data_IF_140989641618
#
_entry.id   IF_140989641618
#
_cell.length_a   1.000
_cell.length_b   1.000
_cell.length_c   1.000
_cell.angle_alpha   90.00
_cell.angle_beta   90.00
_cell.angle_gamma   90.00
#
_symmetry.space_group_name_H-M   'P 1'
#
loop_
_entity.id
_entity.type
_entity.pdbx_description
1 polymer ?
#
# COMPACT_ATOMS: atom_id res chain seq x y z
N UNK A 1 -11.29 18.89 11.04
CA UNK A 1 -12.59 18.56 12.02
C UNK A 1 -12.12 17.23 12.38
N UNK A 2 -11.99 16.40 12.06
CA UNK A 2 -11.81 15.11 12.83
C UNK A 2 -10.29 15.07 13.61
N UNK A 3 -9.61 15.24 13.08
CA UNK A 3 -8.16 15.11 13.37
C UNK A 3 -7.43 16.69 14.58
N UNK A 4 -8.53 17.60 13.89
CA UNK A 4 -8.34 18.68 14.64
C UNK A 4 -9.61 19.74 14.99
N UNK A 5 -9.86 19.04 16.01
CA UNK A 5 -11.69 19.92 16.68
C UNK A 5 -11.26 21.34 17.64
N UNK A 6 -12.08 22.13 16.92
CA UNK A 6 -11.98 23.28 17.82
C UNK A 6 -12.23 23.79 18.65
N UNK A 7 -12.20 24.82 19.65
CA UNK A 7 -12.33 25.10 20.75
C UNK A 7 -14.21 25.33 20.78
N UNK A 8 -14.48 24.67 21.71
CA UNK A 8 -16.01 24.48 21.62
C UNK A 8 -16.71 23.03 21.03
N UNK A 9 -16.05 22.12 19.74
CA UNK A 9 -16.20 20.91 19.27
C UNK A 9 -15.92 19.63 20.16
N UNK A 10 -16.95 18.79 20.00
CA UNK A 10 -16.47 17.08 20.44
C UNK A 10 -17.10 16.34 19.68
N UNK A 11 -16.45 15.13 19.67
CA UNK A 11 -16.31 14.33 18.31
C UNK A 11 -16.84 13.05 19.43
N UNK A 12 -17.54 12.27 19.04
CA UNK A 12 -18.54 11.22 19.25
C UNK A 12 -18.34 10.11 18.55
N UNK A 13 -17.59 8.86 18.42
CA UNK A 13 -17.71 7.70 17.60
C UNK A 13 -18.95 7.00 18.38
N UNK A 14 -19.85 6.20 18.02
CA UNK A 14 -20.74 5.80 17.82
C UNK A 14 -21.03 4.34 16.55
N UNK A 15 -20.86 2.95 17.22
CA UNK A 15 -21.09 1.99 16.40
C UNK A 15 -22.23 0.92 16.68
N UNK A 16 -22.18 -0.04 16.50
CA UNK A 16 -23.46 -1.24 17.06
C UNK A 16 -22.95 -1.46 18.59
N UNK A 17 -21.89 -1.42 18.94
CA UNK A 17 -21.38 -1.50 20.29
C UNK A 17 -21.81 -0.83 21.43
N UNK A 18 -22.64 0.20 20.42
CA UNK A 18 -22.81 1.87 21.89
C UNK A 18 -24.75 1.79 22.05
N UNK A 19 -25.38 0.97 21.34
CA UNK A 19 -26.40 0.94 21.37
C UNK A 19 -27.36 -0.44 21.69
N UNK A 20 -28.35 -0.28 22.59
CA UNK A 20 -29.11 -1.61 23.16
C UNK A 20 -30.27 -2.14 22.35
N UNK A 21 -30.58 -1.50 21.48
CA UNK A 21 -32.07 -2.26 20.65
C UNK A 21 -31.42 -2.66 19.24
N UNK A 22 -30.09 -2.95 18.93
CA UNK A 22 -29.95 -4.34 17.96
C UNK A 22 -28.95 -5.68 18.18
N UNK A 23 -30.19 -6.69 18.36
CA UNK A 23 -30.12 -7.85 18.58
C UNK A 23 -28.94 -8.58 17.74
N UNK A 24 -28.24 -9.52 18.11
CA UNK A 24 -27.47 -9.91 17.33
C UNK A 24 -27.68 -10.39 16.18
N UNK A 25 -28.70 -11.33 16.22
CA UNK A 25 -29.48 -11.48 15.13
C UNK A 25 -29.36 -10.34 13.66
N UNK A 26 -29.95 -9.16 14.28
CA UNK A 26 -30.03 -8.00 13.37
C UNK A 26 -28.67 -7.84 12.98
N UNK A 27 -28.00 -7.66 13.41
CA UNK A 27 -26.73 -7.22 13.50
C UNK A 27 -26.46 -8.38 12.52
N UNK A 28 -26.25 -9.21 12.44
CA UNK A 28 -26.08 -10.25 11.03
C UNK A 28 -26.22 -10.20 10.18
N UNK A 29 -27.62 -9.88 10.05
CA UNK A 29 -28.84 -9.82 8.78
C UNK A 29 -28.08 -8.32 7.99
N UNK A 30 -27.79 -7.32 8.89
CA UNK A 30 -27.47 -5.91 8.34
C UNK A 30 -26.22 -6.43 7.59
N UNK A 31 -25.08 -6.97 8.64
CA UNK A 31 -24.00 -7.22 8.21
C UNK A 31 -23.46 -7.73 6.99
N UNK A 32 -24.36 -8.79 6.21
CA UNK A 32 -24.71 -9.78 5.23
C UNK A 32 -25.58 -8.71 3.96
N UNK A 33 -26.06 -7.40 4.90
CA UNK A 33 -26.45 -6.72 3.31
C UNK A 33 -25.37 -5.70 2.97
N UNK A 34 -24.44 -5.32 3.99
CA UNK A 34 -23.78 -4.44 3.39
C UNK A 34 -22.64 -4.81 2.69
N UNK A 35 -21.87 -4.01 1.42
CA UNK A 35 -20.70 -4.32 0.88
C UNK A 35 -19.56 -4.40 1.84
N UNK A 36 -18.20 -5.28 1.54
CA UNK A 36 -17.48 -5.42 2.33
C UNK A 36 -16.87 -4.28 2.96
N UNK A 37 -16.75 -3.36 1.88
CA UNK A 37 -16.01 -2.25 2.40
C UNK A 37 -16.60 -0.72 3.19
N UNK A 38 -17.81 -0.95 2.78
CA UNK A 38 -18.89 -0.41 3.48
C UNK A 38 -19.00 -0.87 4.99
N UNK A 39 -18.72 -1.62 5.74
CA UNK A 39 -19.29 -2.58 6.83
C UNK A 39 -18.40 -2.23 8.08
N UNK A 40 -17.14 -1.58 7.98
CA UNK A 40 -16.77 -1.35 9.30
C UNK A 40 -17.52 0.66 9.30
N UNK A 41 -17.16 1.24 8.62
CA UNK A 41 -18.23 2.61 8.50
C UNK A 41 -19.47 2.34 9.10
N UNK A 42 -19.90 1.33 8.97
CA UNK A 42 -21.71 1.13 9.14
C UNK A 42 -21.85 0.39 10.77
N UNK A 43 -20.82 -0.53 10.61
CA UNK A 43 -21.15 -1.15 12.05
C UNK A 43 -20.40 -0.37 13.23
N UNK A 44 -19.46 0.34 12.77
CA UNK A 44 -17.77 0.84 13.92
C UNK A 44 -18.26 2.63 14.10
N UNK A 45 -18.70 3.13 13.42
CA UNK A 45 -18.67 4.38 13.16
C UNK A 45 -17.63 4.68 12.45
N UNK A 46 -16.55 4.06 11.74
CA UNK A 46 -15.42 4.56 11.38
C UNK A 46 -15.66 5.73 9.98
N UNK A 47 -15.19 6.58 10.09
CA UNK A 47 -15.00 7.71 8.76
C UNK A 47 -14.64 7.21 7.69
N UNK A 48 -15.87 6.81 6.44
CA UNK A 48 -14.87 6.52 5.69
C UNK A 48 -14.19 7.75 5.07
N UNK A 49 -12.83 7.80 5.06
CA UNK A 49 -11.73 9.02 4.25
C UNK A 49 -12.09 9.16 2.93
N UNK A 50 -12.93 9.65 2.37
CA UNK A 50 -12.78 10.23 0.99
C UNK A 50 -13.83 9.92 -0.11
N UNK A 51 -14.14 11.08 -0.83
CA UNK A 51 -14.95 10.95 -1.95
C UNK A 51 -14.07 9.42 -2.90
N UNK A 52 -15.28 8.58 -3.20
CA UNK A 52 -14.63 7.72 -4.30
C UNK A 52 -13.92 6.95 -4.23
N UNK A 53 -13.42 6.30 -3.65
CA UNK A 53 -12.26 5.44 -3.28
C UNK A 53 -12.40 4.81 -4.63
N UNK A 54 -11.30 4.83 -5.18
CA UNK A 54 -11.11 4.41 -7.00
C UNK A 54 -10.58 2.86 -7.03
N UNK A 55 -10.61 2.54 -5.81
CA UNK A 55 -10.49 0.73 -5.59
C UNK A 55 -11.62 0.92 -4.51
N UNK A 56 -12.97 0.01 -4.59
CA UNK A 56 -13.57 -0.58 -3.70
C UNK A 56 -13.72 -1.84 -3.40
N UNK A 57 -12.61 -2.13 -2.97
CA UNK A 57 -11.97 -3.52 -2.56
C UNK A 57 -11.74 -3.71 -1.03
N UNK A 58 -11.91 -4.40 -0.27
CA UNK A 58 -11.32 -4.66 1.39
C UNK A 58 -10.24 -4.63 1.57
N UNK A 59 -9.28 -4.33 2.51
CA UNK A 59 -7.98 -4.75 2.71
C UNK A 59 -8.06 -6.32 2.94
N UNK A 60 -9.06 -7.28 3.38
CA UNK A 60 -9.11 -8.65 3.89
C UNK A 60 -9.13 -9.18 2.60
N UNK A 61 -10.02 -8.35 1.56
CA UNK A 61 -9.90 -9.54 0.59
C UNK A 61 -8.81 -9.50 -0.35
N UNK A 62 -7.48 -8.71 -0.60
CA UNK A 62 -6.56 -8.19 -1.22
C UNK A 62 -5.15 -9.36 -0.09
N UNK A 63 -5.24 -9.09 0.94
CA UNK A 63 -4.39 -9.53 1.57
C UNK A 63 -4.62 -11.00 2.17
N UNK A 64 -3.47 -11.68 2.44
CA UNK A 64 -3.08 -12.94 2.57
C UNK A 64 -2.26 -13.26 4.04
N UNK A 65 -1.78 -14.25 4.14
CA UNK A 65 -0.92 -14.60 5.50
C UNK A 65 0.11 -14.99 4.64
N UNK A 66 1.31 -14.51 4.96
CA UNK A 66 2.73 -14.59 4.60
C UNK A 66 3.04 -16.00 3.96
N UNK A 67 3.28 -16.45 3.58
CA UNK A 67 4.08 -17.69 2.97
C UNK A 67 5.43 -18.01 1.90
N UNK A 68 6.43 -18.80 2.10
CA UNK A 68 7.25 -18.99 1.16
C UNK A 68 7.04 -19.04 -0.31
N UNK A 69 7.84 -18.34 -1.35
CA UNK A 69 7.32 -18.36 -2.48
C UNK A 69 7.95 -19.36 -3.50
N UNK A 70 7.62 -20.07 -4.13
CA UNK A 70 8.11 -21.18 -4.62
C UNK A 70 9.10 -20.89 -5.69
N UNK A 71 10.21 -21.43 -5.77
CA UNK A 71 11.72 -21.42 -6.81
C UNK A 71 10.93 -21.13 -8.31
N UNK A 72 9.39 -21.87 -8.65
CA UNK A 72 9.11 -21.77 -10.02
C UNK A 72 8.47 -20.69 -10.41
N UNK A 73 8.30 -19.39 -9.31
CA UNK A 73 7.50 -18.02 -9.61
C UNK A 73 8.25 -17.19 -10.25
N UNK A 74 7.85 -16.32 -10.62
CA UNK A 74 8.36 -14.86 -11.31
C UNK A 74 8.84 -14.00 -10.22
N UNK A 75 9.74 -13.65 -10.26
CA UNK A 75 10.25 -12.28 -9.49
C UNK A 75 10.03 -11.09 -9.98
N UNK A 76 9.70 -10.39 -9.45
CA UNK A 76 10.38 -8.76 -10.54
C UNK A 76 10.12 -7.51 -9.31
N UNK A 77 10.68 -6.68 -9.27
CA UNK A 77 10.36 -5.62 -8.55
C UNK A 77 9.82 -4.29 -9.03
N UNK A 78 9.34 -3.14 -8.46
CA UNK A 78 8.78 -2.09 -8.87
C UNK A 78 9.24 -1.26 -7.92
N UNK A 79 9.53 -0.07 -8.26
CA UNK A 79 10.13 1.21 -7.82
C UNK A 79 9.15 2.52 -8.43
N UNK A 80 9.08 3.28 -7.62
CA UNK A 80 8.72 4.79 -7.48
C UNK A 80 9.44 5.86 -7.10
N UNK A 81 10.00 6.85 -7.80
CA UNK A 81 11.14 7.87 -7.61
C UNK A 81 10.59 8.65 -7.01
N UNK A 82 11.26 9.26 -5.56
CA UNK A 82 10.42 10.21 -4.93
C UNK A 82 11.88 10.92 -4.13
N UNK A 83 11.81 12.41 -3.37
CA UNK A 83 12.76 12.91 -2.84
C UNK A 83 11.65 13.63 -1.56
N UNK A 84 11.03 14.72 -2.01
CA UNK A 84 10.01 15.63 -1.36
C UNK A 84 8.51 14.40 -1.19
N UNK A 85 8.01 13.87 -1.87
CA UNK A 85 7.15 13.27 -2.14
C UNK A 85 8.04 11.57 -1.51
N UNK A 86 7.46 10.41 -0.98
CA UNK A 86 8.29 9.48 -0.44
C UNK A 86 8.29 8.42 -1.68
N UNK A 87 10.00 7.59 -1.97
CA UNK A 87 10.35 6.89 -2.83
C UNK A 87 9.49 5.71 -2.05
N UNK A 88 9.67 4.31 -3.33
CA UNK A 88 8.64 3.21 -2.78
C UNK A 88 9.40 2.28 -3.53
N UNK A 89 9.33 1.11 -3.07
CA UNK A 89 10.39 -0.25 -3.70
C UNK A 89 9.29 -1.33 -3.64
N UNK A 90 9.05 -2.19 -4.44
CA UNK A 90 8.24 -3.37 -3.85
C UNK A 90 8.75 -4.72 -4.32
N UNK A 91 8.25 -5.28 -4.14
CA UNK A 91 8.78 -7.22 -4.84
C UNK A 91 7.43 -8.08 -5.07
N UNK A 92 7.06 -8.23 -6.12
CA UNK A 92 6.04 -9.09 -6.63
C UNK A 92 6.59 -10.43 -7.02
N UNK A 93 5.73 -11.25 -6.33
CA UNK A 93 5.77 -12.54 -7.09
C UNK A 93 4.38 -12.90 -7.77
N UNK A 94 4.81 -13.56 -9.19
CA UNK A 94 3.67 -14.12 -10.05
C UNK A 94 3.66 -15.72 -10.42
N UNK A 95 2.52 -15.76 -9.52
CA UNK A 95 2.13 -17.54 -10.41
C UNK A 95 1.58 -17.82 -11.36
N UNK A 96 2.47 -17.96 -12.21
CA UNK A 96 1.87 -18.08 -13.28
C UNK A 96 0.45 -18.96 -14.27
N UNK A 97 0.66 -20.17 -12.89
CA UNK A 97 -0.01 -21.15 -13.34
C UNK A 97 -1.89 -20.66 -13.19
N UNK A 98 -1.89 -19.55 -11.75
CA UNK A 98 -3.08 -19.17 -11.36
C UNK A 98 -3.37 -17.66 -11.97
N UNK A 99 -2.20 -17.20 -12.53
CA UNK A 99 -1.87 -15.56 -12.85
C UNK A 99 -2.39 -14.63 -11.67
N UNK A 100 -2.16 -15.13 -10.42
CA UNK A 100 -2.06 -14.32 -9.63
C UNK A 100 -0.23 -14.25 -8.69
N UNK A 101 -0.63 -12.48 -8.66
CA UNK A 101 0.17 -11.64 -8.34
C UNK A 101 0.18 -11.26 -6.77
N UNK A 102 1.33 -11.64 -6.23
CA UNK A 102 1.63 -11.19 -4.67
C UNK A 102 2.56 -10.11 -4.77
N UNK A 103 1.83 -9.37 -3.66
CA UNK A 103 3.46 -8.12 -3.21
C UNK A 103 3.57 -8.49 -1.86
N UNK A 104 4.89 -9.01 -1.85
CA UNK A 104 5.61 -10.03 -0.89
C UNK A 104 6.54 -8.74 -0.14
N UNK A 105 6.74 -7.96 -0.29
CA UNK A 105 7.72 -7.06 0.05
C UNK A 105 7.40 -5.45 0.13
N UNK A 106 7.44 -4.85 0.63
CA UNK A 106 6.91 -2.75 0.54
C UNK A 106 7.83 -2.08 1.34
N UNK A 107 8.63 -1.09 0.80
CA UNK A 107 9.27 -0.12 1.14
C UNK A 107 8.65 1.09 0.70
N UNK A 108 8.75 2.13 1.71
CA UNK A 108 8.41 3.18 1.19
C UNK A 108 9.47 4.34 2.13
N UNK A 109 10.23 5.91 1.52
CA UNK A 109 9.99 6.35 2.61
C UNK A 109 11.04 8.07 1.66
N UNK A 110 10.70 8.76 2.73
CA UNK A 110 11.02 10.07 1.80
C UNK A 110 12.56 10.44 2.09
N UNK A 111 12.85 11.47 1.58
CA UNK A 111 14.32 12.61 1.31
C UNK A 111 15.78 11.22 1.67
N UNK A 112 15.81 10.36 1.16
CA UNK A 112 16.86 9.02 1.05
C UNK A 112 17.38 9.03 -0.01
N UNK A 113 19.15 9.20 0.12
CA UNK A 113 19.62 8.29 -1.13
C UNK A 113 19.41 7.04 -1.75
N UNK A 114 19.63 6.90 -3.25
CA UNK A 114 19.66 5.95 -3.74
C UNK A 114 20.40 4.34 -3.42
N UNK A 115 21.71 5.00 -2.60
CA UNK A 115 22.51 3.75 -1.98
C UNK A 115 21.71 3.65 -1.12
N UNK A 116 21.55 4.49 0.33
CA UNK A 116 20.75 4.16 1.52
C UNK A 116 19.20 3.33 0.95
N UNK A 117 18.16 3.76 0.03
CA UNK A 117 17.77 3.00 -0.25
C UNK A 117 18.18 1.41 -0.65
N UNK A 118 18.64 1.28 -1.86
CA UNK A 118 19.26 0.14 -2.06
C UNK A 118 20.29 -0.78 -0.59
N UNK A 119 20.29 0.00 0.52
CA UNK A 119 20.84 -0.19 1.41
C UNK A 119 19.81 -1.01 2.19
N UNK A 120 18.76 -0.84 2.79
CA UNK A 120 17.73 -1.27 2.99
C UNK A 120 16.64 -2.41 2.16
N UNK A 121 16.63 -2.45 1.01
CA UNK A 121 16.09 -3.44 0.48
C UNK A 121 17.02 -4.30 -0.66
N UNK A 122 18.30 -4.62 -0.46
CA UNK A 122 18.86 -5.51 -1.35
C UNK A 122 19.08 -6.83 -0.33
N UNK A 123 18.71 -7.17 0.87
CA UNK A 123 18.37 -8.13 1.42
C UNK A 123 17.44 -9.24 -0.01
N UNK A 124 16.36 -8.55 -0.22
CA UNK A 124 15.16 -9.14 -1.07
C UNK A 124 14.95 -8.71 -2.57
N UNK A 125 15.70 -7.35 -3.02
CA UNK A 125 15.75 -7.06 -4.26
C UNK A 125 17.15 -7.36 -5.16
N UNK A 126 18.02 -7.96 -4.16
CA UNK A 126 19.54 -8.18 -5.36
C UNK A 126 18.98 -9.31 -6.32
N UNK A 127 19.74 -9.18 -7.92
CA UNK A 127 19.34 -9.69 -8.91
C UNK A 127 18.03 -9.79 -9.46
N UNK A 128 16.92 -9.44 -8.92
CA UNK A 128 15.52 -9.31 -9.45
C UNK A 128 15.39 -8.05 -10.48
N UNK A 129 14.85 -7.92 -11.66
CA UNK A 129 14.71 -7.12 -12.65
C UNK A 129 14.10 -6.42 -11.59
N UNK A 130 14.02 -4.55 -12.11
CA UNK A 130 13.16 -3.50 -11.74
C UNK A 130 12.41 -3.12 -12.54
N UNK A 131 11.36 -3.15 -12.70
CA UNK A 131 10.64 -2.00 -13.45
C UNK A 131 10.89 -0.40 -12.52
N UNK A 132 10.52 0.33 -13.31
CA UNK A 132 10.85 1.80 -13.02
C UNK A 132 9.70 2.76 -13.77
N UNK A 133 9.00 4.07 -13.68
CA UNK A 133 8.62 5.12 -14.10
C UNK A 133 9.35 5.68 -15.63
N UNK A 134 8.54 5.66 -16.12
CA UNK A 134 9.16 7.20 -17.43
C UNK A 134 10.11 8.34 -16.88
N UNK A 135 9.79 8.85 -15.38
CA UNK A 135 10.50 9.41 -14.94
C UNK A 135 11.83 9.37 -14.21
N UNK A 136 12.11 8.09 -14.28
CA UNK A 136 13.26 7.99 -14.57
C UNK A 136 14.47 8.52 -15.53
N UNK A 137 13.73 8.82 -16.88
CA UNK A 137 14.71 8.92 -17.78
C UNK A 137 14.40 11.00 -18.12
N UNK A 138 14.21 11.56 -16.87
CA UNK A 138 14.43 12.65 -16.60
C UNK A 138 15.68 12.79 -15.76
N UNK A 139 16.53 13.99 -16.70
CA UNK A 139 17.87 14.63 -15.94
C UNK A 139 17.45 15.67 -14.84
N UNK A 140 18.26 15.14 -13.76
CA UNK A 140 18.49 16.26 -12.63
C UNK A 140 19.28 17.26 -12.96
N UNK A 141 19.06 18.37 -12.67
CA UNK A 141 19.33 19.78 -12.92
C UNK A 141 20.50 20.49 -12.47
N UNK A 142 20.98 19.33 -11.86
CA UNK A 142 22.30 19.77 -11.13
C UNK A 142 23.57 18.66 -11.39
N UNK A 143 23.33 17.85 -11.86
CA UNK A 143 23.87 16.35 -12.26
C UNK A 143 24.32 16.35 -13.52
N UNK A 144 23.43 16.25 -14.36
CA UNK A 144 23.32 15.80 -15.64
C UNK A 144 22.96 14.59 -16.20
N UNK A 145 22.90 13.86 -14.80
CA UNK A 145 22.09 12.04 -14.72
C UNK A 145 20.75 12.09 -14.90
N UNK A 146 20.36 10.76 -15.46
CA UNK A 146 19.13 10.34 -15.84
C UNK A 146 18.90 10.13 -13.93
N UNK A 147 17.88 9.89 -13.24
CA UNK A 147 16.95 9.37 -12.21
C UNK A 147 17.65 7.88 -12.28
N UNK A 148 17.24 6.97 -13.32
CA UNK A 148 17.06 5.62 -13.15
C UNK A 148 18.87 5.40 -13.01
N UNK A 149 19.42 6.09 -13.57
CA UNK A 149 21.54 5.89 -13.73
C UNK A 149 21.66 5.68 -12.29
N UNK A 150 21.33 6.71 -11.35
CA UNK A 150 21.43 6.86 -10.03
C UNK A 150 21.34 5.38 -9.52
N UNK A 151 20.47 4.86 -9.12
CA UNK A 151 19.96 3.77 -8.90
C UNK A 151 20.39 2.75 -9.62
N UNK A 152 20.53 2.41 -10.34
CA UNK A 152 21.44 1.48 -11.34
C UNK A 152 23.05 1.62 -10.53
N UNK A 153 23.01 2.78 -10.60
CA UNK A 153 24.74 2.80 -9.94
C UNK A 153 24.87 2.66 -8.03
N UNK A 154 23.51 2.61 -7.41
CA UNK A 154 23.48 1.81 -6.40
C UNK A 154 23.29 0.46 -6.28
N UNK A 155 23.08 -0.10 -7.20
CA UNK A 155 22.49 -1.71 -7.39
C UNK A 155 21.66 -2.29 -7.77
N UNK A 156 20.44 -1.82 -8.15
CA UNK A 156 18.99 -2.01 -8.60
C UNK A 156 19.10 -1.99 -10.49
N UNK A 157 18.49 -3.61 -10.84
CA UNK A 157 18.75 -4.11 -11.95
C UNK A 157 17.96 -3.77 -12.74
#
# INVERSE_FOLDING_TARGET
FMDTPSKGQYLIQAGWDDVTHLSEQTKQTLLESFPPHQREMRTKGIPMLGHGRIYDLSEDYITCEPFEIPDHWMVIDGMDFGWDHPQAQVQLAIDMETETIYVTHAWKQNRLSPNDAWGAVKSWAKDVPTAWPLDGLQTEKGSGKQQKAYYKEAGFN
#
